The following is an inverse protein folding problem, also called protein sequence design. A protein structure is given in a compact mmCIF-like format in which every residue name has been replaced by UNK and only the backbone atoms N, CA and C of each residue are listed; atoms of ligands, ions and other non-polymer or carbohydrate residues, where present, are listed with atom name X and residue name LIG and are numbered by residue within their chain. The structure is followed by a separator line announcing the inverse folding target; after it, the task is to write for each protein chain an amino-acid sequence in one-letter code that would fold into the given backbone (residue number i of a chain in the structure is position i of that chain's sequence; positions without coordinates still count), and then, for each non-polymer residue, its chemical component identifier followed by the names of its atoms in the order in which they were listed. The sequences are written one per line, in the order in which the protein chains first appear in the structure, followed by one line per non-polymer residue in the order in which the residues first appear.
data_IF_157371840133
#
_entry.id   IF_157371840133
#
_cell.length_a   1.000
_cell.length_b   1.000
_cell.length_c   1.000
_cell.angle_alpha   90.00
_cell.angle_beta   90.00
_cell.angle_gamma   90.00
#
_symmetry.space_group_name_H-M   'P 1'
#
loop_
_entity.id
_entity.type
_entity.pdbx_description
1 polymer ?
#
# COMPACT_ATOMS: atom_id res chain seq x y z
N UNK A 1 -31.50 23.48 -62.15
CA UNK A 1 -30.30 23.12 -62.55
C UNK A 1 -29.65 21.53 -61.62
N UNK A 2 -29.66 21.03 -62.16
CA UNK A 2 -29.13 20.09 -61.28
C UNK A 2 -27.11 19.25 -61.38
N UNK A 3 -26.50 20.03 -60.51
CA UNK A 3 -24.97 20.10 -60.53
C UNK A 3 -24.81 18.34 -60.59
N UNK A 4 -24.36 18.11 -61.91
CA UNK A 4 -23.81 16.78 -62.09
C UNK A 4 -21.89 16.66 -61.58
N UNK A 5 -22.22 16.04 -60.36
CA UNK A 5 -20.72 16.24 -59.83
C UNK A 5 -19.80 15.00 -60.50
N UNK A 6 -18.71 15.72 -60.23
CA UNK A 6 -18.10 14.61 -61.81
C UNK A 6 -17.60 13.56 -61.07
N UNK A 7 -17.89 12.25 -61.22
CA UNK A 7 -17.21 11.21 -61.06
C UNK A 7 -15.72 11.10 -59.92
N UNK A 8 -15.00 12.03 -60.81
CA UNK A 8 -13.52 12.41 -60.06
C UNK A 8 -13.56 12.84 -58.93
N UNK A 9 -14.40 13.85 -58.85
CA UNK A 9 -14.90 14.87 -57.47
C UNK A 9 -15.51 13.83 -55.98
N UNK A 10 -16.49 12.70 -56.78
CA UNK A 10 -16.71 11.97 -55.84
C UNK A 10 -15.92 10.69 -55.20
N UNK A 11 -14.94 10.32 -55.85
CA UNK A 11 -14.18 9.41 -55.59
C UNK A 11 -12.91 9.83 -54.62
N UNK A 12 -12.41 11.33 -55.29
CA UNK A 12 -11.39 11.98 -54.21
C UNK A 12 -12.30 12.10 -52.76
N UNK A 13 -13.72 12.67 -52.66
CA UNK A 13 -14.49 13.08 -51.65
C UNK A 13 -14.48 11.66 -50.54
N UNK A 14 -14.88 10.26 -51.67
CA UNK A 14 -14.50 8.91 -50.64
C UNK A 14 -13.20 8.78 -49.75
N UNK A 15 -12.11 8.54 -50.23
CA UNK A 15 -10.79 8.29 -50.12
C UNK A 15 -10.67 9.53 -49.45
N UNK A 16 -11.16 10.43 -49.04
CA UNK A 16 -10.43 11.38 -47.69
C UNK A 16 -11.54 11.03 -47.04
N UNK A 17 -12.44 10.79 -46.99
CA UNK A 17 -13.28 10.15 -46.10
C UNK A 17 -12.55 8.70 -45.49
N UNK A 18 -12.35 7.88 -46.48
CA UNK A 18 -11.95 6.37 -45.48
C UNK A 18 -10.81 6.32 -44.80
N UNK A 19 -9.41 7.45 -45.58
CA UNK A 19 -8.71 7.57 -44.81
C UNK A 19 -9.02 8.75 -43.34
N UNK A 20 -9.87 9.12 -43.66
CA UNK A 20 -9.76 9.82 -42.04
C UNK A 20 -10.63 9.06 -40.96
N UNK A 21 -11.45 7.69 -41.52
CA UNK A 21 -11.77 6.81 -40.71
C UNK A 21 -11.00 5.41 -40.45
N UNK A 22 -9.55 5.81 -41.31
CA UNK A 22 -8.77 4.91 -41.30
C UNK A 22 -7.64 5.29 -39.96
N UNK A 23 -7.69 6.18 -39.64
CA UNK A 23 -6.52 7.07 -38.80
C UNK A 23 -7.09 6.29 -37.29
N UNK A 24 -6.15 5.92 -36.39
CA UNK A 24 -6.86 5.30 -35.53
C UNK A 24 -7.15 6.69 -34.71
N UNK A 25 -8.18 6.60 -34.15
CA UNK A 25 -8.47 7.41 -32.91
C UNK A 25 -7.48 7.13 -31.83
N UNK A 26 -6.30 7.83 -32.17
CA UNK A 26 -5.27 7.53 -30.42
C UNK A 26 -6.25 8.15 -29.19
N UNK A 27 -6.66 7.62 -28.68
CA UNK A 27 -7.71 8.00 -27.41
C UNK A 27 -6.40 8.12 -26.63
N UNK A 28 -6.27 9.05 -26.73
CA UNK A 28 -5.18 10.63 -25.94
C UNK A 28 -5.56 10.03 -24.37
N UNK A 29 -5.32 8.83 -23.99
CA UNK A 29 -4.94 8.65 -22.95
C UNK A 29 -4.62 9.41 -21.84
N UNK A 30 -5.46 10.15 -20.42
CA UNK A 30 -5.25 11.22 -20.02
C UNK A 30 -3.67 10.98 -19.08
N UNK A 31 -2.57 11.86 -19.58
CA UNK A 31 -1.73 11.78 -19.02
C UNK A 31 -1.60 11.04 -17.46
N UNK A 32 -0.33 10.09 -16.99
CA UNK A 32 -0.74 10.00 -15.75
C UNK A 32 -0.27 11.19 -15.10
N UNK A 33 -0.92 11.37 -13.84
CA UNK A 33 -1.05 12.13 -12.46
C UNK A 33 -0.93 11.93 -11.67
N UNK A 34 -0.19 12.73 -10.87
CA UNK A 34 -0.88 12.71 -9.04
C UNK A 34 0.37 13.00 -8.09
N UNK A 35 -0.35 13.44 -6.96
CA UNK A 35 0.73 13.54 -5.79
C UNK A 35 0.64 12.73 -4.41
N UNK A 36 1.50 13.07 -3.66
CA UNK A 36 1.45 12.20 -2.29
C UNK A 36 1.38 13.82 -1.49
N UNK A 37 -0.11 13.82 -0.41
CA UNK A 37 -0.21 14.82 0.28
C UNK A 37 -0.01 14.29 1.68
N UNK A 38 0.45 13.54 2.06
CA UNK A 38 0.84 12.97 3.66
C UNK A 38 1.71 11.14 3.21
N UNK A 39 2.10 11.71 4.16
CA UNK A 39 3.06 9.77 4.66
C UNK A 39 3.55 9.68 6.18
N UNK A 40 3.18 9.23 7.04
CA UNK A 40 3.18 8.45 8.52
C UNK A 40 3.03 7.66 8.90
N UNK A 41 2.37 7.32 10.36
CA UNK A 41 1.77 6.38 10.88
C UNK A 41 0.67 6.73 10.93
N UNK A 42 -0.01 6.39 10.71
CA UNK A 42 -1.98 5.66 11.14
C UNK A 42 -2.22 4.85 12.08
N UNK A 43 -2.64 5.84 13.26
CA UNK A 43 -3.55 5.14 14.38
C UNK A 43 -4.92 4.78 14.13
N UNK A 44 -5.53 5.33 12.98
CA UNK A 44 -6.87 5.50 13.11
C UNK A 44 -7.07 4.96 12.44
N UNK A 45 -8.41 4.20 12.52
CA UNK A 45 -9.70 3.61 11.91
C UNK A 45 -9.56 3.01 10.41
N UNK A 46 -9.32 1.95 10.35
CA UNK A 46 -9.67 1.74 8.52
C UNK A 46 -8.87 -0.35 9.12
N UNK A 47 -8.71 -0.76 8.20
CA UNK A 47 -8.67 -2.31 7.93
C UNK A 47 -7.04 -2.33 9.09
N UNK A 48 -6.26 -1.79 9.03
CA UNK A 48 -4.65 -1.62 9.45
C UNK A 48 -4.95 -0.72 9.85
N UNK A 49 -4.37 -0.94 11.75
CA UNK A 49 -4.29 -0.18 12.79
C UNK A 49 -2.49 0.11 12.71
N UNK A 50 -1.70 1.09 12.95
CA UNK A 50 -0.56 0.91 12.76
C UNK A 50 0.23 0.46 11.57
N UNK A 51 -0.04 1.22 10.71
CA UNK A 51 0.89 0.88 9.39
C UNK A 51 1.15 2.46 8.95
N UNK A 52 1.93 2.06 7.96
CA UNK A 52 2.56 3.83 7.22
C UNK A 52 1.63 3.60 6.32
N UNK A 53 0.59 4.96 6.37
CA UNK A 53 -0.26 5.13 5.65
C UNK A 53 0.46 6.37 4.60
N UNK A 54 -0.27 6.67 3.12
CA UNK A 54 0.60 7.31 2.02
C UNK A 54 -0.76 7.79 1.61
N UNK A 55 -1.06 9.24 1.68
CA UNK A 55 -1.90 9.57 1.01
C UNK A 55 -1.73 10.46 -0.15
N UNK A 56 -2.68 9.89 -1.16
CA UNK A 56 -2.40 9.68 -2.74
C UNK A 56 -3.55 11.13 -2.96
N UNK A 57 -3.21 12.32 -3.94
CA UNK A 57 -4.28 12.97 -4.26
C UNK A 57 -4.31 13.31 -5.95
N UNK A 58 -5.46 13.69 -6.33
CA UNK A 58 -5.72 14.28 -7.57
C UNK A 58 -4.38 13.23 -8.94
N UNK A 59 -5.18 11.26 -8.32
CA UNK A 59 -3.92 10.34 -9.31
C UNK A 59 -5.02 9.84 -10.45
N UNK A 60 -3.98 10.00 -11.68
CA UNK A 60 -5.04 9.39 -12.87
C UNK A 60 -4.02 8.66 -13.33
N UNK A 61 -4.44 7.51 -13.86
CA UNK A 61 -3.96 6.20 -14.47
C UNK A 61 -4.46 5.63 -15.44
N UNK A 62 -3.51 5.10 -16.14
CA UNK A 62 -4.21 4.05 -17.41
C UNK A 62 -4.05 2.42 -16.77
N UNK A 63 -3.00 2.14 -16.30
CA UNK A 63 -2.63 0.91 -16.35
C UNK A 63 -2.01 0.64 -15.05
N UNK A 64 -1.48 1.79 -13.85
CA UNK A 64 -1.11 1.00 -12.79
C UNK A 64 -0.83 2.22 -11.92
N UNK A 65 -0.84 2.11 -10.51
CA UNK A 65 -0.65 2.81 -9.46
C UNK A 65 -0.22 1.76 -8.54
N UNK A 66 1.56 2.94 -8.08
CA UNK A 66 2.30 1.59 -7.14
C UNK A 66 2.76 2.71 -5.93
N UNK A 67 3.06 2.87 -5.14
CA UNK A 67 3.32 3.04 -3.58
C UNK A 67 5.00 2.33 -3.41
N UNK A 68 6.31 2.78 -3.24
CA UNK A 68 7.24 2.19 -3.03
C UNK A 68 7.65 3.08 -1.32
N UNK A 69 8.02 2.23 -0.28
CA UNK A 69 8.54 2.70 0.52
C UNK A 69 10.43 2.39 0.26
N UNK A 70 10.86 3.53 0.94
CA UNK A 70 12.24 3.48 1.10
C UNK A 70 12.83 3.50 2.57
N UNK A 71 14.36 3.23 2.51
CA UNK A 71 14.73 4.07 4.05
C UNK A 71 16.17 4.83 3.54
N UNK A 72 16.45 5.69 3.10
CA UNK A 72 17.12 6.31 2.47
C UNK A 72 17.09 6.10 0.80
N UNK A 73 18.16 5.38 0.69
CA UNK A 73 18.07 4.97 -1.01
C UNK A 73 17.77 3.73 -1.28
N UNK A 74 17.60 2.72 0.31
CA UNK A 74 17.22 1.03 -0.18
C UNK A 74 15.72 1.12 0.05
N UNK A 75 15.46 0.41 -1.30
CA UNK A 75 14.07 0.01 -1.78
C UNK A 75 13.60 -1.07 -0.80
N UNK A 76 12.51 -0.63 0.60
CA UNK A 76 12.18 -1.81 1.41
C UNK A 76 10.42 -2.50 0.70
N UNK A 77 9.58 -2.03 0.39
CA UNK A 77 8.91 -2.54 -0.45
C UNK A 77 7.99 -2.16 -1.17
N UNK A 78 7.14 -2.37 -1.92
CA UNK A 78 5.90 -2.07 -2.96
C UNK A 78 4.17 -2.31 -3.06
N UNK A 79 3.64 -1.56 -2.75
CA UNK A 79 2.29 -1.82 -2.87
C UNK A 79 1.76 -1.19 -3.96
N UNK A 80 1.06 -2.31 -4.55
CA UNK A 80 0.54 -2.05 -6.17
C UNK A 80 -0.77 -1.95 -5.79
N UNK A 81 -1.83 -1.12 -6.30
CA UNK A 81 -3.16 -0.72 -6.53
C UNK A 81 -3.75 -1.76 -7.01
N UNK A 82 -5.09 -2.72 -7.14
CA UNK A 82 -5.89 -3.64 -7.13
C UNK A 82 -6.88 -3.31 -6.94
N UNK A 83 -7.89 -4.29 -8.44
CA UNK A 83 -9.16 -4.11 -8.43
C UNK A 83 -9.87 -2.78 -8.65
N UNK A 84 -9.04 -1.41 -8.49
CA UNK A 84 -9.17 0.01 -9.15
C UNK A 84 -9.46 -0.16 -10.34
N UNK A 85 -10.59 0.91 -10.90
CA UNK A 85 -10.52 1.13 -12.73
C UNK A 85 -9.75 1.94 -12.80
N UNK A 86 -9.23 1.78 -13.96
CA UNK A 86 -8.38 3.11 -14.78
C UNK A 86 -9.26 4.14 -14.53
N UNK A 87 -8.63 5.56 -14.09
CA UNK A 87 -9.23 6.82 -14.61
C UNK A 87 -9.13 7.72 -14.10
N UNK A 88 -9.34 8.77 -13.30
CA UNK A 88 -8.89 9.54 -12.12
C UNK A 88 -9.66 10.21 -11.28
N UNK A 89 -8.77 9.50 -10.02
CA UNK A 89 -9.21 9.44 -8.39
C UNK A 89 -8.84 10.81 -7.71
N UNK A 90 -9.44 11.44 -7.14
CA UNK A 90 -9.66 12.25 -6.03
C UNK A 90 -8.63 12.53 -4.96
N UNK A 91 -8.77 10.99 -4.87
CA UNK A 91 -8.39 10.66 -3.08
C UNK A 91 -7.81 9.18 -3.60
N UNK A 92 -6.80 8.78 -2.99
CA UNK A 92 -6.59 7.45 -2.72
C UNK A 92 -5.65 7.11 -1.54
N UNK A 93 -5.74 6.25 -0.56
CA UNK A 93 -5.14 5.96 0.57
C UNK A 93 -4.19 4.21 0.22
N UNK A 94 -3.05 4.58 0.76
CA UNK A 94 -2.52 3.16 0.79
C UNK A 94 -1.76 3.42 2.53
N UNK A 95 -2.39 1.97 2.99
CA UNK A 95 -1.64 1.78 3.99
C UNK A 95 -1.23 0.44 4.08
N UNK A 96 0.29 0.72 4.70
CA UNK A 96 1.62 -0.48 4.15
C UNK A 96 1.20 -0.70 5.83
N UNK A 97 0.99 -2.18 6.31
CA UNK A 97 1.88 -3.29 7.39
C UNK A 97 2.78 -3.83 6.94
N UNK A 98 3.68 -5.04 7.71
CA UNK A 98 4.68 -5.64 7.81
C UNK A 98 4.56 -6.62 6.81
N UNK A 99 3.46 -7.38 6.44
CA UNK A 99 3.11 -8.32 5.80
C UNK A 99 1.73 -8.35 5.09
N UNK A 100 0.95 -7.17 5.47
CA UNK A 100 -0.35 -6.32 4.54
C UNK A 100 -0.26 -5.13 3.88
N UNK A 101 -1.17 -5.05 2.97
CA UNK A 101 -1.70 -3.70 2.93
C UNK A 101 -3.28 -3.88 2.71
N UNK A 102 -3.64 -2.62 2.64
CA UNK A 102 -5.25 -2.69 3.03
C UNK A 102 -5.59 -3.02 1.76
N UNK A 103 -6.67 -3.57 1.99
CA UNK A 103 -7.57 -4.87 0.93
C UNK A 103 -7.28 -4.41 -0.94
N UNK A 104 -7.35 -2.98 -1.22
CA UNK A 104 -6.91 -2.67 -2.69
C UNK A 104 -6.09 -2.58 -3.08
N UNK A 105 -5.03 -3.41 -2.15
CA UNK A 105 -3.54 -3.24 -2.32
C UNK A 105 -2.50 -4.53 -2.17
N UNK A 106 -1.80 -4.91 -2.96
CA UNK A 106 -1.08 -5.95 -2.86
C UNK A 106 0.18 -5.61 -2.59
N UNK A 107 0.94 -6.08 -1.49
CA UNK A 107 2.32 -5.30 -1.05
C UNK A 107 3.45 -6.66 -1.74
N UNK A 108 4.34 -6.48 -2.10
CA UNK A 108 5.47 -7.04 -1.91
C UNK A 108 5.94 -7.71 -0.11
N UNK A 109 6.31 -8.99 -0.36
CA UNK A 109 6.43 -9.07 1.14
C UNK A 109 7.99 -8.20 1.58
N UNK A 110 8.23 -7.94 2.69
CA UNK A 110 8.92 -7.18 3.28
C UNK A 110 9.13 -7.88 5.21
N UNK A 111 10.16 -7.64 5.34
CA UNK A 111 10.66 -8.27 6.49
C UNK A 111 11.19 -6.68 7.21
N UNK A 112 10.38 -6.31 8.77
CA UNK A 112 10.91 -4.41 9.11
C UNK A 112 12.08 -5.43 9.87
N UNK A 113 13.22 -4.67 9.63
CA UNK A 113 13.89 -4.36 10.93
C UNK A 113 14.02 -3.49 11.88
N UNK A 114 14.24 -3.54 13.03
CA UNK A 114 14.18 -2.55 13.87
C UNK A 114 15.05 -1.27 13.76
N UNK A 115 15.96 -1.77 13.17
CA UNK A 115 17.22 -0.14 12.68
C UNK A 115 17.16 0.48 11.30
N UNK A 116 15.79 -0.53 10.30
CA UNK A 116 15.00 -0.04 9.12
C UNK A 116 14.05 0.66 9.19
N UNK A 117 14.23 2.12 9.17
CA UNK A 117 13.07 2.57 9.07
C UNK A 117 12.81 3.36 8.12
N UNK A 118 11.16 3.12 7.21
CA UNK A 118 10.73 4.39 6.61
C UNK A 118 10.75 5.36 6.31
N UNK A 119 11.55 6.30 5.64
CA UNK A 119 11.57 7.70 5.51
C UNK A 119 11.27 8.48 4.18
N UNK A 120 10.67 7.51 3.24
CA UNK A 120 10.69 7.90 1.89
C UNK A 120 9.48 7.10 1.57
N UNK A 121 8.30 7.74 1.00
CA UNK A 121 7.82 7.28 -0.34
C UNK A 121 7.87 7.50 -1.14
N UNK A 122 7.54 6.98 -2.58
CA UNK A 122 7.23 7.28 -4.17
C UNK A 122 6.36 7.11 -4.50
N UNK A 123 5.23 7.57 -5.46
CA UNK A 123 4.16 7.19 -5.84
C UNK A 123 4.66 7.07 -7.66
N UNK A 124 4.29 5.88 -8.00
CA UNK A 124 4.67 5.57 -9.20
C UNK A 124 3.50 5.03 -10.03
N UNK A 125 3.10 6.19 -11.04
CA UNK A 125 1.79 5.71 -11.90
C UNK A 125 2.14 5.21 -13.45
N UNK A 126 1.55 4.34 -13.90
CA UNK A 126 2.02 3.81 -15.39
C UNK A 126 3.49 3.35 -15.55
N UNK A 127 4.17 3.10 -14.53
CA UNK A 127 5.92 3.31 -14.71
C UNK A 127 6.37 4.29 -14.38
N UNK A 128 5.71 5.32 -14.04
CA UNK A 128 6.47 6.78 -13.97
C UNK A 128 6.54 7.13 -12.45
N UNK A 129 7.76 7.18 -11.64
CA UNK A 129 7.71 8.29 -11.10
C UNK A 129 7.26 9.33 -10.77
N UNK A 130 6.30 9.55 -10.07
CA UNK A 130 5.71 11.06 -10.39
C UNK A 130 5.96 11.72 -9.39
N UNK A 131 5.85 11.68 -7.84
CA UNK A 131 6.21 12.21 -6.79
C UNK A 131 6.85 11.08 -5.70
N UNK A 132 7.35 11.99 -4.59
CA UNK A 132 8.44 11.72 -3.80
C UNK A 132 7.83 12.42 -2.65
N UNK A 133 8.10 12.19 -1.02
CA UNK A 133 7.31 12.26 0.21
C UNK A 133 8.23 11.84 0.98
N UNK A 134 9.86 12.41 1.57
CA UNK A 134 10.13 12.27 3.02
C UNK A 134 9.32 12.19 3.85
N UNK A 135 9.37 11.64 4.76
CA UNK A 135 8.78 11.69 5.99
C UNK A 135 9.74 11.41 7.39
N UNK A 136 9.36 11.51 8.57
CA UNK A 136 10.03 11.32 9.86
C UNK A 136 9.20 10.31 10.43
N UNK A 137 9.14 8.63 11.08
CA UNK A 137 8.35 8.28 12.12
C UNK A 137 9.24 7.85 13.50
N UNK A 138 8.44 7.91 14.44
CA UNK A 138 8.90 8.08 15.83
C UNK A 138 9.49 6.61 15.61
N UNK A 139 10.54 6.67 16.68
CA UNK A 139 10.88 5.20 16.64
C UNK A 139 10.30 4.30 17.53
N UNK A 140 9.50 4.98 18.66
CA UNK A 140 8.77 3.73 19.89
C UNK A 140 7.42 2.99 18.57
N UNK A 141 7.40 4.52 17.92
CA UNK A 141 5.76 4.23 17.41
C UNK A 141 6.06 3.34 15.98
N UNK A 142 7.37 3.37 15.49
CA UNK A 142 8.07 2.13 14.17
C UNK A 142 8.19 0.76 15.37
N UNK A 143 8.48 0.84 15.86
CA UNK A 143 9.03 -0.77 16.82
C UNK A 143 7.82 -1.22 17.25
N UNK A 144 6.34 -0.57 17.42
CA UNK A 144 5.16 -0.74 17.84
C UNK A 144 4.44 -1.53 16.57
N UNK A 145 4.69 -1.06 15.68
CA UNK A 145 3.96 -1.63 14.50
C UNK A 145 3.46 -2.91 14.60
N UNK A 146 2.29 -3.36 13.98
CA UNK A 146 2.48 -5.15 13.77
C UNK A 146 2.98 -5.72 12.74
N UNK A 147 3.92 -6.32 12.95
CA UNK A 147 4.94 -7.04 12.53
C UNK A 147 6.74 -6.66 12.55
N UNK A 148 6.50 -6.11 13.67
CA UNK A 148 7.75 -5.35 14.63
C UNK A 148 7.14 -5.73 15.83
N UNK A 149 6.59 -7.48 15.86
CA UNK A 149 6.40 -7.72 17.04
C UNK A 149 7.62 -8.01 18.02
N UNK A 150 7.39 -6.85 19.28
CA UNK A 150 8.61 -7.04 19.81
C UNK A 150 9.27 -8.58 20.48
N UNK A 151 9.89 -9.41 20.54
CA UNK A 151 10.26 -10.63 20.36
C UNK A 151 9.45 -10.90 21.96
N UNK A 152 8.84 -12.19 21.54
CA UNK A 152 7.36 -12.80 22.57
C UNK A 152 8.50 -12.88 24.06
N UNK A 153 7.92 -12.03 25.31
CA UNK A 153 8.61 -12.47 26.12
C UNK A 153 7.85 -12.69 27.40
N UNK A 154 8.58 -13.43 28.51
CA UNK A 154 7.81 -13.49 29.82
C UNK A 154 8.21 -12.18 30.56
N UNK A 155 7.11 -11.19 31.25
CA UNK A 155 7.06 -10.01 32.01
C UNK A 155 7.18 -10.33 33.24
N UNK A 156 6.29 -11.94 33.52
CA UNK A 156 6.41 -12.10 34.94
C UNK A 156 6.53 -13.81 35.19
N UNK A 157 6.66 -14.65 35.49
CA UNK A 157 6.51 -15.86 36.03
C UNK A 157 6.54 -15.65 38.03
N UNK A 158 5.38 -15.87 38.85
CA UNK A 158 5.16 -16.40 40.05
C UNK A 158 4.44 -17.17 40.43
N UNK A 159 4.55 -17.61 41.52
CA UNK A 159 3.08 -18.23 42.47
C UNK A 159 2.06 -17.19 42.69
N UNK A 160 0.83 -17.69 42.27
CA UNK A 160 -0.12 -16.76 42.86
C UNK A 160 -0.67 -17.57 43.87
N UNK A 161 -1.37 -16.60 44.86
CA UNK A 161 -1.93 -17.56 46.18
C UNK A 161 -3.10 -16.52 46.35
N UNK A 162 -3.98 -15.99 45.24
CA UNK A 162 -4.88 -15.05 44.76
C UNK A 162 -6.27 -15.68 44.35
N UNK A 163 -7.72 -15.67 44.64
CA UNK A 163 -8.54 -15.24 43.72
C UNK A 163 -8.83 -16.06 42.61
N UNK A 164 -7.85 -16.23 41.87
CA UNK A 164 -8.06 -16.54 40.37
C UNK A 164 -8.54 -18.28 40.61
N UNK A 165 -9.56 -18.91 39.51
CA UNK A 165 -9.78 -19.59 39.19
C UNK A 165 -9.08 -20.93 39.60
N UNK A 166 -7.59 -20.80 39.82
CA UNK A 166 -6.43 -22.04 40.42
C UNK A 166 -5.95 -20.89 41.85
N UNK A 167 -6.02 -21.86 42.94
CA UNK A 167 -5.18 -21.33 43.75
C UNK A 167 -3.74 -21.96 44.01
N UNK A 168 -2.92 -21.10 44.54
CA UNK A 168 -1.59 -21.69 44.60
C UNK A 168 -1.02 -22.54 43.06
N UNK A 169 -0.89 -21.95 41.88
CA UNK A 169 -0.42 -21.88 40.51
C UNK A 169 0.55 -21.06 40.06
N UNK A 170 1.51 -21.57 39.21
CA UNK A 170 2.55 -20.76 38.84
C UNK A 170 1.79 -19.90 37.55
N UNK A 171 1.75 -18.81 38.14
CA UNK A 171 1.07 -17.73 37.11
C UNK A 171 2.26 -17.13 35.69
N UNK A 172 2.01 -17.26 34.51
CA UNK A 172 3.19 -17.29 33.58
C UNK A 172 2.45 -15.49 32.92
N UNK A 173 2.60 -14.07 33.17
CA UNK A 173 2.34 -13.17 32.53
C UNK A 173 3.61 -13.07 30.91
N UNK A 174 2.68 -13.22 30.05
CA UNK A 174 3.43 -13.07 28.61
C UNK A 174 3.11 -11.58 28.26
N UNK A 175 3.74 -11.00 27.34
CA UNK A 175 3.82 -9.87 26.44
C UNK A 175 4.22 -10.13 24.98
N UNK A 176 3.45 -9.04 24.30
CA UNK A 176 3.77 -8.91 22.72
C UNK A 176 3.22 -10.90 22.13
N UNK A 177 2.41 -11.52 22.82
CA UNK A 177 2.63 -12.56 22.28
C UNK A 177 1.28 -12.63 21.11
N UNK A 178 1.90 -13.34 19.65
CA UNK A 178 0.67 -13.01 18.72
C UNK A 178 0.60 -14.93 18.35
N UNK A 179 -0.14 -15.30 18.44
CA UNK A 179 -0.44 -17.09 17.65
C UNK A 179 -1.64 -17.31 16.38
N UNK A 180 -1.10 -17.98 15.95
CA UNK A 180 -2.57 -18.09 14.76
C UNK A 180 -2.92 -19.67 15.40
N UNK A 181 -2.11 -20.63 16.22
CA UNK A 181 -3.11 -21.59 16.11
C UNK A 181 -2.53 -22.10 17.68
N UNK A 182 -1.50 -21.98 18.22
CA UNK A 182 -1.07 -22.25 19.87
C UNK A 182 0.02 -21.57 20.66
N UNK A 183 -0.39 -21.46 21.65
CA UNK A 183 1.00 -21.02 22.33
C UNK A 183 1.04 -22.06 23.37
N UNK A 184 2.26 -22.31 24.16
CA UNK A 184 3.25 -22.95 24.86
C UNK A 184 3.81 -22.75 25.78
N UNK A 185 3.81 -23.14 27.21
CA UNK A 185 4.78 -22.36 28.48
C UNK A 185 5.33 -23.85 28.94
N UNK A 186 6.63 -24.02 29.00
CA UNK A 186 6.77 -24.96 29.87
C UNK A 186 8.00 -24.55 30.96
N UNK A 187 7.38 -25.12 31.92
CA UNK A 187 8.15 -24.99 32.87
C UNK A 187 9.30 -26.63 33.44
N UNK A 188 10.54 -25.80 33.72
CA UNK A 188 11.41 -26.69 34.29
C UNK A 188 11.61 -26.62 35.73
N UNK A 189 12.30 -27.99 36.33
CA UNK A 189 12.73 -27.49 37.86
C UNK A 189 13.98 -28.11 37.33
N UNK A 190 15.14 -26.97 38.11
CA UNK A 190 16.46 -27.52 38.45
C UNK A 190 16.56 -29.16 38.82
#
# INVERSE_FOLDING_TARGET
MKARMSRKFFCLLLTVVMVCTLLPIIALAAEPSGSIESAGITHAGGYLKNAVSVELKDVTFAESVAVKLYSGDTLLTTATLQGVNPGSHGFLTCCIATETADEYWSLTPWTPKDDVVPDKAVLVVDGRELAEKTFTLDADEWANLPGTVPPCSIERAAITHDNGILKNAVSVDLKNVNFESSVQVQLYSD
#
